data_IF_161251250119
#
_entry.id   IF_161251250119
#
_cell.length_a   1.000
_cell.length_b   1.000
_cell.length_c   1.000
_cell.angle_alpha   90.00
_cell.angle_beta   90.00
_cell.angle_gamma   90.00
#
_symmetry.space_group_name_H-M   'P 1'
#
loop_
_entity.id
_entity.type
_entity.pdbx_description
1 polymer ?
#
# COMPACT_ATOMS: atom_id res chain seq x y z
N UNK A 1 27.61 -23.49 -1.99
CA UNK A 1 26.80 -22.91 -2.49
C UNK A 1 26.53 -21.52 -1.49
N UNK A 2 26.54 -20.06 -2.37
CA UNK A 2 26.40 -19.27 -1.67
C UNK A 2 24.60 -18.61 -1.67
N UNK A 3 24.94 -18.73 0.26
CA UNK A 3 23.31 -18.48 0.68
C UNK A 3 23.10 -16.60 -0.27
N UNK A 4 22.90 -16.42 -0.83
CA UNK A 4 22.04 -15.54 -1.52
C UNK A 4 21.26 -14.67 -0.38
N UNK A 5 21.78 -14.03 0.18
CA UNK A 5 20.64 -12.96 1.21
C UNK A 5 19.37 -12.42 0.17
N UNK A 6 18.74 -13.13 0.68
CA UNK A 6 17.14 -12.29 -0.04
C UNK A 6 16.87 -11.19 0.35
N UNK A 7 17.94 -9.97 -0.28
CA UNK A 7 17.28 -8.56 -0.08
C UNK A 7 16.00 -8.53 -0.55
N UNK A 8 14.91 -8.16 0.53
CA UNK A 8 13.61 -7.47 0.37
C UNK A 8 13.82 -6.96 -0.51
N UNK A 9 12.89 -6.91 -2.04
CA UNK A 9 12.25 -5.58 -3.14
C UNK A 9 11.68 -4.50 -2.35
N UNK A 10 10.91 -4.90 -1.06
CA UNK A 10 10.65 -3.61 -0.50
C UNK A 10 12.21 -2.62 0.29
N UNK A 11 13.11 -3.66 0.34
CA UNK A 11 14.46 -2.90 0.80
C UNK A 11 14.90 -1.58 -0.31
N UNK A 12 14.77 -1.92 -1.39
CA UNK A 12 14.44 -1.47 -2.62
C UNK A 12 13.52 -0.22 -3.15
N UNK A 13 12.50 -0.27 -2.42
CA UNK A 13 11.51 0.53 -2.67
C UNK A 13 11.21 1.27 -1.52
N UNK A 14 12.36 2.97 -1.09
CA UNK A 14 11.93 3.50 0.37
C UNK A 14 10.79 4.51 -0.18
N UNK A 15 10.20 4.42 1.05
CA UNK A 15 8.89 4.90 1.16
C UNK A 15 9.21 6.28 0.98
N UNK A 16 8.80 7.57 0.26
CA UNK A 16 9.01 8.60 -0.05
C UNK A 16 7.56 9.68 0.06
N UNK A 17 7.79 10.85 0.94
CA UNK A 17 6.60 11.69 1.07
C UNK A 17 6.52 12.55 0.01
N UNK A 18 5.50 12.43 -1.19
CA UNK A 18 5.47 13.68 -2.14
C UNK A 18 4.03 14.30 -1.87
N UNK A 19 3.73 14.38 -0.76
CA UNK A 19 2.57 15.69 -0.34
C UNK A 19 2.65 16.91 0.02
N UNK A 20 4.65 17.20 0.01
CA UNK A 20 5.36 18.36 0.01
C UNK A 20 5.09 18.49 1.49
N UNK A 21 4.72 18.07 2.59
CA UNK A 21 5.32 18.34 4.01
C UNK A 21 6.22 17.94 4.05
N UNK A 22 6.94 18.73 4.91
CA UNK A 22 8.63 18.38 5.70
C UNK A 22 7.90 17.10 6.79
N UNK A 23 8.36 15.83 6.78
CA UNK A 23 8.47 15.21 7.81
C UNK A 23 9.50 15.25 8.56
N UNK A 24 10.88 15.29 8.27
CA UNK A 24 12.18 15.18 9.07
C UNK A 24 12.31 15.14 10.55
N UNK A 25 11.88 16.19 11.44
CA UNK A 25 11.64 16.76 12.47
C UNK A 25 10.50 15.32 13.19
N UNK A 26 9.69 14.60 12.72
CA UNK A 26 8.79 14.42 13.12
C UNK A 26 8.96 12.25 13.32
N UNK A 27 9.04 12.08 14.67
CA UNK A 27 8.81 10.38 15.08
C UNK A 27 7.97 9.40 13.74
N UNK A 28 6.52 10.53 13.77
CA UNK A 28 5.49 9.43 12.79
C UNK A 28 5.52 10.70 11.77
N UNK A 29 5.82 9.98 10.47
CA UNK A 29 5.76 11.02 9.16
C UNK A 29 3.92 11.65 9.12
N UNK A 30 3.20 10.97 10.05
CA UNK A 30 1.56 11.75 9.48
C UNK A 30 1.38 12.72 10.96
N UNK A 31 2.08 12.98 11.83
CA UNK A 31 2.03 13.80 12.70
C UNK A 31 2.15 15.25 11.92
N UNK A 32 2.99 15.21 11.21
CA UNK A 32 3.83 16.40 10.79
C UNK A 32 2.36 16.99 9.48
N UNK A 33 2.08 15.80 8.67
CA UNK A 33 0.91 15.99 7.87
C UNK A 33 -0.35 16.62 8.50
N UNK A 34 -0.94 16.44 9.85
CA UNK A 34 -1.92 16.60 10.61
C UNK A 34 -1.68 18.25 11.24
N UNK A 35 -0.38 18.75 11.73
CA UNK A 35 0.05 19.69 12.14
C UNK A 35 -0.01 20.51 11.19
N UNK A 36 0.29 20.44 9.77
CA UNK A 36 0.53 21.10 8.66
C UNK A 36 -0.89 21.58 8.39
N UNK A 37 -2.06 20.85 8.14
CA UNK A 37 -3.02 20.74 8.38
C UNK A 37 -4.31 21.37 8.91
N UNK A 38 -3.25 21.72 10.40
CA UNK A 38 -4.59 22.01 11.37
C UNK A 38 -5.37 21.72 12.05
N UNK A 39 -5.40 20.14 11.42
CA UNK A 39 -6.91 18.75 11.75
C UNK A 39 -7.63 19.12 10.63
N UNK A 40 -7.44 20.33 9.66
CA UNK A 40 -8.45 20.35 9.07
C UNK A 40 -9.07 19.22 7.93
N UNK A 41 -10.06 18.52 8.22
CA UNK A 41 -10.00 17.25 7.02
C UNK A 41 -10.26 17.81 5.45
N UNK A 42 -10.19 19.27 4.62
CA UNK A 42 -10.26 19.53 3.58
C UNK A 42 -9.23 19.72 3.33
N UNK A 43 -7.88 20.44 4.03
CA UNK A 43 -6.52 20.31 3.35
C UNK A 43 -5.45 18.84 3.50
N UNK A 44 -6.10 18.08 4.75
CA UNK A 44 -5.54 16.53 4.57
C UNK A 44 -6.07 16.22 3.05
N UNK A 45 -7.23 16.12 2.79
CA UNK A 45 -7.41 15.94 1.76
C UNK A 45 -6.89 15.92 0.57
N UNK A 46 -6.73 17.86 0.54
CA UNK A 46 -5.75 18.11 -0.47
C UNK A 46 -4.05 17.52 -0.85
N UNK A 47 -3.80 17.39 0.28
CA UNK A 47 -2.26 16.98 0.54
C UNK A 47 -2.34 15.87 0.44
N UNK A 48 -2.96 14.68 0.72
CA UNK A 48 -2.97 13.32 0.08
C UNK A 48 -3.34 13.36 -1.09
N UNK A 49 -4.18 13.92 -2.13
CA UNK A 49 -4.45 14.19 -3.47
C UNK A 49 -3.27 14.45 -4.09
N UNK A 50 -2.69 15.53 -3.77
CA UNK A 50 -1.25 15.65 -4.36
C UNK A 50 -0.09 14.81 -4.27
N UNK A 51 -0.22 14.38 -2.95
CA UNK A 51 0.76 12.93 -3.03
C UNK A 51 0.39 12.17 -4.38
N UNK A 52 -0.72 11.65 -3.85
CA UNK A 52 -1.50 10.52 -5.26
C UNK A 52 -0.53 11.07 -6.34
N UNK A 53 -1.48 12.45 -6.35
CA UNK A 53 -0.96 12.66 -7.71
C UNK A 53 0.76 12.62 -8.76
N UNK A 54 1.40 13.27 -8.12
CA UNK A 54 2.36 13.50 -7.66
C UNK A 54 3.50 12.25 -7.82
N UNK A 55 3.03 11.32 -6.56
CA UNK A 55 3.65 9.89 -6.76
C UNK A 55 3.42 9.05 -8.67
N UNK A 56 2.19 9.12 -9.09
CA UNK A 56 1.73 8.80 -10.27
C UNK A 56 2.61 9.38 -11.61
N UNK A 57 2.40 10.77 -11.46
CA UNK A 57 2.95 11.35 -12.51
C UNK A 57 4.82 10.97 -12.52
N UNK A 58 5.29 10.76 -11.20
CA UNK A 58 7.16 10.67 -10.65
C UNK A 58 7.05 8.70 -11.68
N UNK A 59 5.93 7.38 -11.30
CA UNK A 59 6.08 7.12 -11.70
C UNK A 59 5.64 6.70 -13.02
N UNK A 60 5.27 6.98 -13.61
CA UNK A 60 4.34 7.28 -15.08
C UNK A 60 6.16 7.63 -15.79
N UNK A 61 6.35 9.02 -15.44
CA UNK A 61 7.79 9.27 -15.95
C UNK A 61 9.14 8.07 -15.66
N UNK A 62 9.29 7.56 -14.82
CA UNK A 62 10.08 6.18 -14.36
C UNK A 62 10.01 5.43 -15.46
N UNK A 63 8.66 5.24 -15.60
CA UNK A 63 8.46 3.36 -16.43
C UNK A 63 8.91 4.00 -17.88
N UNK A 64 8.44 5.25 -18.15
CA UNK A 64 8.60 5.61 -20.10
C UNK A 64 10.02 6.37 -19.98
N UNK A 65 10.83 6.09 -19.16
CA UNK A 65 12.41 6.56 -19.17
C UNK A 65 13.18 5.91 -20.17
N UNK A 66 13.98 6.59 -20.74
CA UNK A 66 14.16 5.17 -21.77
C UNK A 66 16.13 4.89 -20.96
N UNK A 67 15.89 5.60 -20.34
CA UNK A 67 17.10 4.84 -19.31
C UNK A 67 16.21 3.95 -18.16
N UNK A 68 14.99 3.71 -18.41
CA UNK A 68 14.39 3.05 -16.90
C UNK A 68 15.12 1.52 -17.09
N UNK A 69 15.84 1.17 -16.10
CA UNK A 69 16.61 -0.38 -15.84
C UNK A 69 15.61 -1.51 -15.16
N UNK A 70 14.24 -1.61 -15.56
CA UNK A 70 13.48 -2.60 -15.49
C UNK A 70 13.05 -2.62 -14.47
N UNK A 71 11.69 -3.38 -13.50
CA UNK A 71 11.23 -4.02 -12.48
C UNK A 71 12.39 -4.68 -11.61
N UNK A 72 11.75 -4.29 -10.92
CA UNK A 72 12.48 -5.30 -9.66
C UNK A 72 11.69 -6.45 -9.12
N UNK A 73 11.86 -7.43 -9.95
CA UNK A 73 10.78 -8.66 -10.05
C UNK A 73 11.19 -9.25 -8.56
N UNK A 74 10.16 -10.06 -8.19
CA UNK A 74 10.28 -10.61 -6.12
C UNK A 74 11.12 -12.13 -7.20
N UNK A 75 12.20 -12.04 -6.03
CA UNK A 75 12.90 -13.36 -6.11
C UNK A 75 12.33 -14.47 -6.26
N UNK A 76 11.26 -14.53 -5.10
CA UNK A 76 10.35 -16.13 -4.97
C UNK A 76 9.72 -16.20 -6.39
N UNK A 77 9.21 -15.24 -6.72
CA UNK A 77 8.04 -15.84 -7.73
C UNK A 77 8.92 -16.08 -8.96
N UNK A 78 9.87 -15.47 -8.90
CA UNK A 78 10.74 -15.75 -9.70
C UNK A 78 11.38 -17.26 -10.40
N UNK A 79 12.19 -17.66 -9.44
CA UNK A 79 12.35 -19.22 -9.02
C UNK A 79 11.16 -20.05 -9.40
N UNK A 80 10.15 -19.58 -9.08
CA UNK A 80 8.83 -20.39 -8.98
C UNK A 80 8.37 -20.12 -10.54
N UNK A 81 8.48 -19.93 -11.31
CA UNK A 81 7.42 -19.55 -12.28
C UNK A 81 8.77 -19.87 -13.67
N UNK A 82 10.17 -19.73 -13.04
CA UNK A 82 10.91 -20.14 -14.36
C UNK A 82 11.95 -21.31 -13.33
N UNK A 83 12.17 -22.47 -14.09
CA UNK A 83 12.69 -23.69 -13.56
C UNK A 83 14.18 -23.33 -13.99
N UNK A 84 14.53 -22.92 -15.07
CA UNK A 84 15.40 -22.81 -15.32
C UNK A 84 16.69 -21.94 -14.06
N UNK A 85 15.66 -21.44 -13.14
CA UNK A 85 16.69 -20.21 -11.92
C UNK A 85 16.91 -20.75 -11.26
N UNK A 86 16.23 -21.96 -10.46
CA UNK A 86 16.05 -22.70 -9.74
C UNK A 86 15.44 -23.99 -9.94
N UNK A 87 15.76 -24.75 -10.54
CA UNK A 87 15.43 -25.97 -10.77
C UNK A 87 15.13 -26.74 -9.19
N UNK A 88 13.67 -27.15 -9.01
CA UNK A 88 13.20 -27.88 -8.10
C UNK A 88 12.79 -27.14 -7.11
N UNK A 89 12.62 -25.53 -7.02
CA UNK A 89 12.27 -24.58 -6.08
C UNK A 89 10.83 -24.88 -5.70
N UNK A 90 10.39 -25.13 -4.30
CA UNK A 90 8.81 -24.59 -3.56
C UNK A 90 9.45 -23.78 -2.75
N UNK A 91 8.08 -22.74 -2.91
CA UNK A 91 8.32 -21.70 -2.56
C UNK A 91 7.83 -21.86 -0.88
N UNK A 92 8.42 -21.27 -0.17
CA UNK A 92 8.49 -21.48 1.52
C UNK A 92 7.29 -20.95 1.79
N UNK A 93 6.56 -19.83 1.11
CA UNK A 93 5.67 -18.89 1.59
C UNK A 93 4.38 -19.67 1.51
N UNK A 94 4.25 -20.54 2.83
CA UNK A 94 2.49 -20.85 3.32
C UNK A 94 1.60 -19.80 3.10
N UNK A 95 1.54 -19.32 1.95
CA UNK A 95 0.19 -18.22 1.92
C UNK A 95 -0.86 -18.87 1.76
N UNK A 96 -2.07 -19.45 3.01
CA UNK A 96 -3.43 -19.76 3.09
C UNK A 96 -4.34 -18.91 3.28
N UNK A 97 -4.88 -18.58 1.84
CA UNK A 97 -5.66 -17.18 2.25
C UNK A 97 -7.14 -18.09 1.98
N UNK A 98 -7.84 -17.60 3.16
CA UNK A 98 -9.43 -18.28 3.06
C UNK A 98 -10.21 -16.60 2.64
N UNK A 99 -10.94 -17.31 1.44
CA UNK A 99 -11.96 -16.48 0.64
C UNK A 99 -13.30 -17.47 1.31
N UNK A 100 -13.86 -16.46 2.55
CA UNK A 100 -15.10 -17.08 3.30
C UNK A 100 -16.10 -16.01 3.25
N UNK A 101 -17.31 -16.36 2.99
CA UNK A 101 -18.87 -15.09 3.26
C UNK A 101 -18.72 -15.47 4.38
N UNK A 102 -18.81 -14.35 5.31
CA UNK A 102 -18.83 -14.04 6.57
C UNK A 102 -20.05 -14.48 6.84
N UNK A 103 -20.86 -15.39 8.07
CA UNK A 103 -21.57 -15.75 8.52
C UNK A 103 -22.85 -14.51 8.69
N UNK A 104 -24.35 -15.04 8.60
CA UNK A 104 -25.11 -13.87 8.40
C UNK A 104 -24.83 -12.85 9.63
N UNK A 105 -25.01 -13.18 10.91
CA UNK A 105 -24.76 -12.31 12.17
C UNK A 105 -23.57 -11.28 11.88
N UNK A 106 -22.23 -12.23 11.29
CA UNK A 106 -21.25 -11.09 11.23
C UNK A 106 -21.30 -9.93 10.16
N UNK A 107 -21.96 -10.00 9.10
CA UNK A 107 -22.99 -9.11 7.64
C UNK A 107 -23.84 -8.07 8.55
N UNK A 108 -24.58 -8.98 9.38
CA UNK A 108 -25.52 -7.98 10.18
C UNK A 108 -24.96 -6.77 11.18
N UNK A 109 -23.76 -7.34 11.96
CA UNK A 109 -23.07 -6.56 12.74
C UNK A 109 -22.46 -5.11 12.07
N UNK A 110 -21.73 -5.94 10.88
CA UNK A 110 -21.08 -4.90 9.95
C UNK A 110 -21.69 -4.07 9.11
N UNK A 111 -22.89 -4.33 8.99
CA UNK A 111 -24.20 -2.74 8.14
C UNK A 111 -24.32 -2.34 9.38
N UNK A 112 -25.00 -2.39 10.52
CA UNK A 112 -24.71 -1.96 12.18
C UNK A 112 -23.65 -0.77 12.16
N UNK A 113 -22.68 -1.18 12.60
CA UNK A 113 -21.70 -0.85 12.56
C UNK A 113 -21.53 0.54 11.66
N UNK A 114 -21.88 0.24 9.92
CA UNK A 114 -21.33 1.09 9.82
C UNK A 114 -22.66 2.45 8.87
N UNK A 115 -23.97 1.29 9.38
CA UNK A 115 -24.83 2.61 10.18
C UNK A 115 -24.57 3.77 10.94
N UNK A 116 -24.18 3.41 12.04
CA UNK A 116 -23.82 3.80 13.18
C UNK A 116 -22.54 5.15 12.61
N UNK A 117 -21.80 4.50 12.13
CA UNK A 117 -20.68 5.33 11.56
C UNK A 117 -21.13 6.68 10.19
N UNK A 118 -22.11 6.16 9.56
CA UNK A 118 -22.49 7.32 8.74
C UNK A 118 -23.59 8.13 9.61
N UNK A 119 -24.35 7.64 11.02
CA UNK A 119 -24.59 8.74 11.80
C UNK A 119 -23.91 9.95 12.52
N UNK A 120 -22.86 9.31 12.48
CA UNK A 120 -21.79 11.04 13.04
C UNK A 120 -20.84 11.11 12.23
N UNK A 121 -20.57 10.16 10.80
CA UNK A 121 -19.74 10.84 9.83
C UNK A 121 -20.71 11.19 8.27
N UNK A 122 -21.24 11.52 8.79
CA UNK A 122 -22.44 11.18 7.03
C UNK A 122 -21.51 11.43 5.12
N UNK A 123 -20.48 11.95 5.66
CA UNK A 123 -19.79 12.07 4.71
C UNK A 123 -18.45 11.24 4.32
N UNK A 124 -18.43 9.97 5.06
CA UNK A 124 -17.29 8.85 5.22
C UNK A 124 -17.65 7.98 3.62
N UNK A 125 -17.22 7.67 3.33
CA UNK A 125 -17.06 6.36 2.17
C UNK A 125 -17.14 5.14 2.68
N UNK A 126 -18.25 4.58 3.15
CA UNK A 126 -18.15 2.95 3.45
C UNK A 126 -18.68 2.08 2.09
N UNK A 127 -17.50 0.94 2.21
CA UNK A 127 -18.18 0.46 1.17
C UNK A 127 -19.50 -0.53 1.36
N UNK A 128 -19.97 -1.04 0.13
CA UNK A 128 -21.10 -1.52 -0.32
C UNK A 128 -21.14 -2.91 0.69
N UNK A 129 -22.55 -3.34 1.64
CA UNK A 129 -22.93 -3.76 3.11
C UNK A 129 -22.92 -5.37 1.77
N UNK A 130 -21.93 -6.31 2.00
CA UNK A 130 -22.23 -7.81 1.16
C UNK A 130 -23.25 -8.45 1.77
#
# INVERSE_FOLDING_TARGET
MASVLLESADAKNSFVDLSGVDSSTFSNPYDALIEVCNDDPALLQEKYSNHRQTRNAQQKANLLSPTFPGLILDGILLRRVDPSVSPGYVDPRNSLVFWGRPPPHVRTLAATIQAKLKEVSPRTYLPPSL
#
